data_IF_346848365747
#
_entry.id   IF_346848365747
#
_cell.length_a   1.000
_cell.length_b   1.000
_cell.length_c   1.000
_cell.angle_alpha   90.00
_cell.angle_beta   90.00
_cell.angle_gamma   90.00
#
_symmetry.space_group_name_H-M   'P 1'
#
loop_
_entity.id
_entity.type
_entity.pdbx_description
1 polymer ?
#
# COMPACT_ATOMS: atom_id res chain seq x y z
N UNK A 1 0.42 -7.11 8.69
CA UNK A 1 0.18 -7.45 9.80
C UNK A 1 1.19 -6.64 11.08
N UNK A 2 0.92 -6.09 11.85
CA UNK A 2 1.98 -5.88 13.10
C UNK A 2 3.06 -6.50 12.94
N UNK A 3 4.75 -6.27 13.29
CA UNK A 3 5.21 -7.14 13.78
C UNK A 3 5.13 -7.66 15.08
N UNK A 4 5.10 -9.26 14.50
CA UNK A 4 4.79 -9.97 16.51
C UNK A 4 5.57 -9.06 17.67
N UNK A 5 4.43 -8.65 18.58
CA UNK A 5 5.56 -7.90 19.16
C UNK A 5 6.24 -8.60 20.17
N UNK A 6 7.56 -8.55 20.56
CA UNK A 6 8.55 -9.40 21.43
C UNK A 6 7.89 -9.68 22.44
N UNK A 7 7.87 -10.98 22.72
CA UNK A 7 7.40 -11.80 23.85
C UNK A 7 8.68 -11.29 24.66
N UNK A 8 7.71 -10.12 25.64
CA UNK A 8 8.82 -9.82 27.13
C UNK A 8 8.45 -11.16 27.62
N UNK A 9 9.58 -12.34 27.92
CA UNK A 9 9.38 -12.97 28.72
C UNK A 9 9.33 -12.58 30.12
N UNK A 10 8.16 -12.35 30.91
CA UNK A 10 8.66 -11.84 32.38
C UNK A 10 9.08 -12.48 33.22
N UNK A 11 10.51 -12.04 33.42
CA UNK A 11 11.51 -12.27 35.00
C UNK A 11 10.08 -11.47 35.88
N UNK A 12 9.78 -12.34 36.60
CA UNK A 12 9.35 -12.39 38.33
C UNK A 12 10.41 -11.49 39.23
N UNK A 13 10.58 -9.86 38.69
CA UNK A 13 10.80 -8.72 39.43
C UNK A 13 9.61 -7.70 39.81
N UNK A 14 10.02 -7.43 40.98
CA UNK A 14 9.24 -6.46 41.95
C UNK A 14 8.51 -5.32 41.02
N UNK A 15 6.86 -5.20 40.77
CA UNK A 15 6.33 -4.78 39.91
C UNK A 15 6.55 -3.27 40.64
N UNK A 16 7.46 -2.12 40.16
CA UNK A 16 7.29 -1.08 40.48
C UNK A 16 6.75 -0.34 39.10
N UNK A 17 5.20 0.24 39.27
CA UNK A 17 5.02 0.24 38.11
C UNK A 17 5.61 1.52 37.50
N UNK A 18 5.97 1.25 36.37
CA UNK A 18 6.99 1.99 35.12
C UNK A 18 6.43 3.67 34.90
N UNK A 19 6.74 3.97 35.48
CA UNK A 19 6.80 5.74 34.93
C UNK A 19 6.24 6.25 33.83
N UNK A 20 5.83 6.99 32.89
CA UNK A 20 5.90 7.69 31.74
C UNK A 20 7.10 8.06 31.05
N UNK A 21 8.12 8.13 32.05
CA UNK A 21 9.24 8.87 31.44
C UNK A 21 10.09 7.40 31.20
N UNK A 22 10.40 6.74 32.15
CA UNK A 22 11.13 5.13 32.01
C UNK A 22 10.36 4.24 31.09
N UNK A 23 9.08 4.37 31.29
CA UNK A 23 8.73 3.53 29.60
C UNK A 23 8.81 4.22 28.50
N UNK A 24 9.05 5.98 28.40
CA UNK A 24 9.40 6.00 27.05
C UNK A 24 10.89 6.42 26.76
N UNK A 25 12.11 6.26 27.72
CA UNK A 25 13.23 5.64 27.72
C UNK A 25 13.07 4.82 27.10
N UNK A 26 12.28 3.74 27.37
CA UNK A 26 12.80 1.99 27.29
C UNK A 26 12.15 2.24 25.42
N UNK A 27 11.01 2.70 25.18
CA UNK A 27 10.26 2.40 23.51
C UNK A 27 11.43 3.04 22.96
N UNK A 28 12.13 4.43 22.83
CA UNK A 28 12.88 4.73 22.03
C UNK A 28 14.08 3.97 21.73
N UNK A 29 14.55 3.20 22.31
CA UNK A 29 15.69 2.15 21.88
C UNK A 29 14.95 1.12 21.12
N UNK A 30 13.65 0.89 20.99
CA UNK A 30 13.16 0.19 20.05
C UNK A 30 13.04 0.45 18.43
N UNK A 31 12.99 -0.24 17.33
CA UNK A 31 12.87 -0.26 16.38
C UNK A 31 11.29 -0.13 15.81
N UNK A 32 10.40 -0.41 16.81
CA UNK A 32 8.89 -0.11 16.53
C UNK A 32 8.69 1.13 17.23
N UNK A 33 9.64 1.71 17.98
CA UNK A 33 8.92 3.53 17.89
C UNK A 33 9.23 3.92 16.92
N UNK A 34 10.25 3.82 16.31
CA UNK A 34 10.95 4.63 15.25
C UNK A 34 9.55 4.16 13.66
N UNK A 35 9.40 2.98 13.99
CA UNK A 35 8.32 2.68 12.80
C UNK A 35 6.69 3.24 13.34
N UNK A 36 6.80 3.63 14.56
CA UNK A 36 5.23 4.08 14.73
C UNK A 36 5.15 6.05 14.49
N UNK A 37 6.57 6.31 14.53
CA UNK A 37 6.86 7.90 14.53
C UNK A 37 6.94 8.02 13.31
N UNK A 38 7.31 6.95 12.51
CA UNK A 38 6.86 7.18 10.89
C UNK A 38 5.65 7.49 10.36
N UNK A 39 5.02 6.66 10.96
CA UNK A 39 3.17 6.72 10.74
C UNK A 39 2.66 7.71 11.00
N UNK A 40 3.02 7.70 12.14
CA UNK A 40 2.78 9.80 12.71
C UNK A 40 2.95 10.83 11.68
N UNK A 41 4.21 10.99 11.24
CA UNK A 41 4.88 11.81 10.75
C UNK A 41 4.02 11.41 8.78
N UNK A 42 3.97 10.48 8.14
CA UNK A 42 3.04 10.19 7.14
C UNK A 42 1.32 11.00 7.60
N UNK A 43 1.04 10.70 8.90
CA UNK A 43 -1.14 11.52 9.31
C UNK A 43 -0.84 12.85 9.31
N UNK A 44 0.30 13.69 9.84
CA UNK A 44 0.71 15.09 9.67
C UNK A 44 1.25 15.39 8.51
N UNK A 45 2.00 14.76 7.70
CA UNK A 45 2.50 15.07 6.24
C UNK A 45 1.00 15.05 5.15
N UNK A 46 0.58 14.08 5.66
CA UNK A 46 -0.81 14.27 5.14
C UNK A 46 -1.95 15.63 5.02
N UNK A 47 -1.84 15.75 6.53
CA UNK A 47 -2.89 16.82 6.82
C UNK A 47 -2.35 17.76 6.23
N UNK A 48 -1.34 17.99 7.05
CA UNK A 48 -0.48 19.38 5.94
C UNK A 48 -0.72 19.33 4.04
N UNK A 49 -0.37 18.34 3.67
CA UNK A 49 -0.41 18.17 2.21
C UNK A 49 -1.95 18.93 1.74
N UNK A 50 -3.13 18.27 2.38
CA UNK A 50 -4.61 18.68 2.63
C UNK A 50 -5.25 20.11 2.93
N UNK A 51 -4.45 20.62 3.99
CA UNK A 51 -4.71 21.62 4.30
C UNK A 51 -3.90 22.97 3.47
N UNK A 52 -2.29 22.74 2.59
CA UNK A 52 -2.01 23.60 2.21
C UNK A 52 -2.26 23.32 0.32
N UNK A 53 -3.31 22.69 0.25
CA UNK A 53 -3.28 22.52 -1.42
C UNK A 53 -3.95 23.74 -2.02
N UNK A 54 -4.24 24.86 -0.95
CA UNK A 54 -4.92 26.30 -1.22
C UNK A 54 -3.81 27.27 -1.40
N UNK A 55 -2.38 26.99 -0.81
CA UNK A 55 -1.45 27.57 -0.45
C UNK A 55 0.29 27.19 -1.02
N UNK A 56 0.13 26.24 -1.98
CA UNK A 56 0.52 26.26 -3.54
C UNK A 56 1.76 25.29 -2.66
N UNK A 57 2.47 24.87 -1.34
CA UNK A 57 3.13 23.87 -0.70
C UNK A 57 2.65 22.58 -0.85
N UNK A 58 1.72 22.33 -1.39
CA UNK A 58 0.74 20.88 -1.38
C UNK A 58 2.14 19.58 -1.88
N UNK A 59 2.95 20.32 -2.90
CA UNK A 59 3.93 18.89 -3.19
C UNK A 59 4.97 18.27 -2.40
N UNK A 60 5.50 19.82 -1.12
CA UNK A 60 6.53 19.51 -0.38
C UNK A 60 6.14 18.32 0.80
N UNK A 61 4.65 18.48 0.83
CA UNK A 61 4.14 18.14 1.91
C UNK A 61 3.74 16.13 1.78
N UNK A 62 3.35 16.63 -0.23
CA UNK A 62 3.35 14.90 -0.60
C UNK A 62 4.68 14.17 -0.40
N UNK A 63 5.57 14.65 -0.47
CA UNK A 63 7.42 14.23 -0.65
C UNK A 63 7.08 13.78 0.68
N UNK A 64 7.42 14.24 1.44
CA UNK A 64 7.47 14.36 3.49
C UNK A 64 6.46 12.89 3.42
N UNK A 65 4.99 12.94 3.02
CA UNK A 65 4.20 12.24 3.29
C UNK A 65 5.17 10.06 2.58
N UNK A 66 5.25 10.50 0.91
CA UNK A 66 6.15 9.49 0.72
C UNK A 66 7.31 9.17 1.29
N UNK A 67 8.51 9.69 1.72
CA UNK A 67 9.05 9.70 2.63
C UNK A 67 9.12 8.87 3.85
N UNK A 68 7.99 9.39 4.66
CA UNK A 68 7.38 8.79 5.62
C UNK A 68 6.95 7.38 5.92
N UNK A 69 6.28 6.94 4.33
CA UNK A 69 6.06 6.10 4.16
C UNK A 69 7.11 4.99 3.87
N UNK A 70 8.25 5.40 3.18
CA UNK A 70 9.56 4.58 2.41
C UNK A 70 9.89 4.39 3.63
N UNK A 71 9.99 5.36 4.92
CA UNK A 71 11.20 4.67 5.93
C UNK A 71 10.27 3.80 6.52
N UNK A 72 8.93 3.84 6.95
CA UNK A 72 7.82 2.64 7.89
C UNK A 72 8.19 1.09 7.10
N UNK A 73 8.35 1.44 5.81
CA UNK A 73 8.11 -0.03 4.62
C UNK A 73 9.80 -0.95 4.53
N UNK A 74 10.34 0.24 4.61
CA UNK A 74 12.14 -0.35 4.97
C UNK A 74 12.36 -0.77 6.22
N UNK A 75 11.37 -0.39 7.36
CA UNK A 75 11.89 -0.77 8.90
C UNK A 75 10.78 -2.57 8.63
N UNK A 76 10.11 -1.63 7.95
CA UNK A 76 9.34 -3.77 7.97
C UNK A 76 9.94 -4.54 6.96
N UNK A 77 10.39 -4.14 6.22
CA UNK A 77 11.17 -5.35 5.08
C UNK A 77 12.50 -5.58 5.82
N UNK A 78 13.42 -4.70 6.14
CA UNK A 78 14.30 -5.29 7.20
C UNK A 78 14.23 -6.12 8.54
N UNK A 79 12.82 -5.61 9.11
CA UNK A 79 12.39 -7.16 9.66
C UNK A 79 11.71 -8.32 9.28
N UNK A 80 11.30 -8.27 8.37
CA UNK A 80 10.77 -9.82 7.79
C UNK A 80 12.04 -10.37 7.03
N UNK A 81 12.87 -9.78 6.32
CA UNK A 81 13.25 -10.13 4.72
C UNK A 81 14.62 -10.08 5.56
N UNK A 82 15.81 -8.99 6.39
CA UNK A 82 17.19 -8.38 6.65
C UNK A 82 17.55 -9.17 7.57
N UNK A 83 16.99 -9.51 8.16
CA UNK A 83 17.41 -9.78 9.80
C UNK A 83 18.30 -10.15 10.04
N UNK A 84 19.08 -10.53 8.94
CA UNK A 84 20.98 -11.14 9.35
C UNK A 84 21.27 -11.23 8.23
N UNK A 85 22.63 -11.05 7.63
CA UNK A 85 23.34 -11.11 6.71
C UNK A 85 23.21 -12.64 5.61
N UNK A 86 22.85 -13.40 6.23
CA UNK A 86 22.65 -15.23 5.82
C UNK A 86 21.42 -14.94 5.14
N UNK A 87 20.32 -13.94 5.84
CA UNK A 87 18.51 -13.41 4.94
C UNK A 87 19.51 -13.79 3.56
N UNK A 88 20.21 -11.96 3.52
CA UNK A 88 20.39 -11.94 1.99
C UNK A 88 20.45 -12.57 0.85
N UNK A 89 21.52 -14.42 1.40
CA UNK A 89 21.87 -15.16 0.63
C UNK A 89 20.64 -15.87 0.22
N UNK A 90 19.49 -15.92 0.96
CA UNK A 90 18.38 -17.06 1.12
C UNK A 90 17.82 -17.17 -0.53
N UNK A 91 18.02 -18.49 -0.73
CA UNK A 91 17.66 -18.68 -2.08
C UNK A 91 16.41 -18.53 -2.79
N UNK A 92 15.22 -18.21 -1.76
CA UNK A 92 14.26 -17.96 -2.10
C UNK A 92 13.71 -16.30 -1.48
N UNK A 93 14.27 -15.51 -1.60
CA UNK A 93 14.45 -14.06 -1.33
C UNK A 93 13.50 -13.48 -2.17
N UNK A 94 13.90 -13.47 -3.68
CA UNK A 94 13.22 -12.76 -4.88
C UNK A 94 11.49 -13.01 -4.76
N UNK A 95 11.34 -14.67 -4.35
CA UNK A 95 9.66 -15.14 -4.46
C UNK A 95 9.44 -14.68 -3.30
N UNK A 96 9.46 -14.34 -1.90
CA UNK A 96 9.45 -13.87 -1.09
C UNK A 96 9.06 -12.50 -0.79
N UNK A 97 9.95 -12.23 -1.67
CA UNK A 97 9.97 -10.22 -1.66
C UNK A 97 8.58 -9.94 -2.89
N UNK A 98 8.37 -10.58 -3.76
CA UNK A 98 7.55 -10.83 -4.92
C UNK A 98 5.73 -11.20 -4.09
N UNK A 99 6.12 -12.14 -3.18
CA UNK A 99 4.29 -12.47 -2.57
C UNK A 99 4.34 -11.44 -0.99
N UNK A 100 4.99 -10.64 -1.13
CA UNK A 100 5.14 -9.49 0.23
C UNK A 100 4.08 -8.35 0.05
N UNK A 101 3.26 -8.04 0.49
CA UNK A 101 2.43 -6.56 0.28
C UNK A 101 3.25 -5.29 0.49
N UNK A 102 3.89 -5.76 1.76
CA UNK A 102 5.28 -4.32 2.18
C UNK A 102 5.90 -3.80 1.34
N UNK A 103 6.18 -4.73 0.50
CA UNK A 103 7.13 -5.16 -0.93
C UNK A 103 6.72 -4.03 -2.17
N UNK A 104 5.68 -4.52 -1.83
CA UNK A 104 4.62 -4.02 -3.46
C UNK A 104 4.54 -2.31 -2.93
N UNK A 105 3.67 -1.95 -1.65
CA UNK A 105 3.61 -0.61 -1.45
C UNK A 105 4.93 0.15 -1.37
N UNK A 106 6.01 -0.60 -0.68
CA UNK A 106 7.26 0.09 -1.07
C UNK A 106 7.83 0.54 -2.09
N UNK A 107 7.37 -0.40 -3.00
CA UNK A 107 8.08 0.06 -4.55
C UNK A 107 7.57 1.60 -4.96
N UNK A 108 5.86 0.76 -4.66
CA UNK A 108 4.37 2.13 -5.26
C UNK A 108 4.78 3.13 -4.68
N UNK A 109 5.31 3.33 -3.31
CA UNK A 109 5.63 4.90 -2.67
C UNK A 109 6.89 5.61 -3.55
N UNK A 110 8.32 4.27 -3.57
CA UNK A 110 9.54 4.82 -4.33
C UNK A 110 9.46 5.55 -5.73
N UNK A 111 8.35 4.68 -6.40
CA UNK A 111 8.42 5.40 -7.81
C UNK A 111 7.69 6.27 -7.49
N UNK A 112 6.38 6.51 -7.10
CA UNK A 112 5.68 7.76 -6.36
C UNK A 112 6.63 8.56 -6.14
N UNK A 113 7.41 8.81 -5.17
CA UNK A 113 8.48 9.79 -4.95
C UNK A 113 9.41 10.17 -5.79
N UNK A 114 10.09 9.33 -6.66
CA UNK A 114 11.24 9.59 -7.42
C UNK A 114 10.90 10.57 -8.29
N UNK A 115 9.58 10.47 -9.31
CA UNK A 115 8.54 10.62 -10.27
C UNK A 115 7.76 12.12 -9.69
N UNK A 116 7.79 12.28 -8.57
CA UNK A 116 6.77 13.55 -8.12
C UNK A 116 7.36 14.69 -8.20
N UNK A 117 8.58 15.14 -8.31
CA UNK A 117 9.06 16.30 -8.31
C UNK A 117 9.16 16.60 -10.00
N UNK A 118 8.77 15.59 -11.07
CA UNK A 118 8.75 16.17 -12.46
C UNK A 118 6.85 15.89 -12.61
N UNK A 119 6.35 14.97 -12.34
CA UNK A 119 4.79 14.65 -12.41
C UNK A 119 3.93 15.81 -11.60
N UNK A 120 4.52 15.51 -10.39
CA UNK A 120 3.83 16.37 -9.12
C UNK A 120 2.91 15.45 -8.30
N UNK A 121 2.14 15.44 -7.54
CA UNK A 121 1.47 15.07 -6.81
C UNK A 121 0.08 13.86 -7.66
N UNK A 122 0.32 12.33 -7.65
CA UNK A 122 -0.76 11.79 -8.25
C UNK A 122 -1.74 11.69 -7.12
N UNK A 123 -3.43 12.26 -7.52
CA UNK A 123 -4.60 12.24 -6.86
C UNK A 123 -4.77 10.38 -6.00
N UNK A 124 -5.11 10.97 -4.98
CA UNK A 124 -5.46 9.35 -4.04
C UNK A 124 -4.11 8.31 -4.09
N UNK A 125 -2.92 8.97 -4.27
CA UNK A 125 -1.77 7.82 -4.25
C UNK A 125 -1.27 7.48 -2.79
N UNK A 126 -1.82 8.98 -1.99
CA UNK A 126 -0.92 8.85 -0.53
C UNK A 126 -2.46 8.20 0.24
N UNK A 127 -3.71 7.94 -0.12
CA UNK A 127 -4.94 7.64 0.63
C UNK A 127 -4.71 6.26 1.69
N UNK A 128 -4.17 5.51 0.79
CA UNK A 128 -4.11 3.55 1.40
C UNK A 128 -3.15 3.89 2.41
N UNK A 129 -1.67 4.55 2.29
CA UNK A 129 -0.93 4.40 3.07
C UNK A 129 -1.53 5.18 4.40
N UNK A 130 -2.10 6.55 4.49
CA UNK A 130 -2.83 7.33 5.56
C UNK A 130 -3.14 5.95 6.19
N UNK A 131 -4.22 5.50 5.33
CA UNK A 131 -5.25 4.68 6.40
C UNK A 131 -4.45 3.60 7.33
N UNK A 132 -3.67 2.82 6.55
CA UNK A 132 -2.75 2.39 7.34
C UNK A 132 -1.77 2.67 8.39
N UNK A 133 -1.04 4.00 8.21
CA UNK A 133 -0.83 4.85 9.14
C UNK A 133 -1.61 5.08 10.75
N UNK A 134 -2.61 5.05 10.51
CA UNK A 134 -4.05 5.50 11.33
C UNK A 134 -4.18 4.36 12.05
N UNK A 135 -4.43 3.03 11.51
CA UNK A 135 -4.36 1.77 12.64
C UNK A 135 -3.51 1.57 12.41
N UNK A 136 -1.86 1.99 13.04
CA UNK A 136 -0.91 1.31 13.12
C UNK A 136 -0.66 2.28 14.25
N UNK A 137 -0.70 3.30 14.09
CA UNK A 137 -0.65 4.85 15.26
C UNK A 137 -1.42 4.37 15.96
N UNK A 138 -2.63 4.15 15.91
CA UNK A 138 -3.73 3.95 17.05
C UNK A 138 -3.33 2.92 17.96
N UNK A 139 -3.05 1.25 17.24
CA UNK A 139 -3.02 0.21 18.13
C UNK A 139 -1.69 0.72 18.64
N UNK A 140 -0.18 0.88 17.94
CA UNK A 140 0.50 1.03 18.98
C UNK A 140 0.64 2.01 19.74
N UNK A 141 0.14 3.13 20.02
CA UNK A 141 -0.59 3.83 21.27
C UNK A 141 -0.93 3.01 22.61
N UNK A 142 -2.52 2.35 21.77
CA UNK A 142 -3.32 1.84 23.14
C UNK A 142 -2.24 0.12 23.59
N UNK A 143 -1.49 -0.07 22.65
CA UNK A 143 -0.37 -0.97 23.23
C UNK A 143 0.82 -0.82 24.14
N UNK A 144 1.33 0.09 23.64
CA UNK A 144 2.63 0.84 24.38
C UNK A 144 2.62 2.00 25.21
N UNK A 145 1.60 2.63 24.87
CA UNK A 145 1.90 4.18 25.50
C UNK A 145 0.64 4.73 26.54
N UNK A 146 -0.31 3.89 25.95
CA UNK A 146 -1.72 4.78 26.97
C UNK A 146 -1.43 4.02 28.37
N UNK A 147 -0.99 3.03 28.62
CA UNK A 147 -0.90 2.27 30.15
C UNK A 147 -0.41 3.22 30.88
N UNK A 148 0.98 3.78 30.33
CA UNK A 148 2.11 4.81 30.83
C UNK A 148 2.10 5.85 30.86
N UNK A 149 0.95 6.75 30.57
CA UNK A 149 -0.04 8.10 30.41
C UNK A 149 -0.21 8.24 32.05
N UNK A 150 0.28 9.81 32.68
CA UNK A 150 -0.15 10.53 34.06
C UNK A 150 -1.32 11.23 33.75
N UNK A 151 -2.40 10.13 33.85
CA UNK A 151 -3.84 10.18 33.83
C UNK A 151 -4.60 9.13 34.60
N UNK A 152 -5.50 9.60 35.05
CA UNK A 152 -6.59 8.23 35.82
C UNK A 152 -6.74 6.80 34.77
N UNK A 153 -6.66 6.01 35.82
CA UNK A 153 -7.16 4.28 35.41
C UNK A 153 -8.21 4.51 34.56
N UNK A 154 -9.31 5.51 35.04
CA UNK A 154 -10.55 5.87 34.36
C UNK A 154 -10.60 6.02 33.01
N UNK A 155 -9.58 7.24 33.00
CA UNK A 155 -9.22 7.70 31.52
C UNK A 155 -8.76 7.11 30.54
N UNK A 156 -8.04 6.14 31.21
CA UNK A 156 -7.41 5.54 30.62
C UNK A 156 -8.09 3.90 29.49
N UNK A 157 -9.08 3.92 30.60
CA UNK A 157 -10.13 2.90 30.35
C UNK A 157 -10.79 3.17 29.48
N UNK A 158 -10.99 4.51 28.91
CA UNK A 158 -11.98 4.87 28.61
C UNK A 158 -11.24 5.59 26.79
N UNK A 159 -10.48 5.84 26.69
CA UNK A 159 -9.35 5.69 25.89
C UNK A 159 -9.16 5.00 25.36
N UNK A 160 -8.84 3.66 26.11
CA UNK A 160 -8.96 2.33 25.20
C UNK A 160 -10.04 1.90 24.79
N UNK A 161 -11.55 2.26 25.08
CA UNK A 161 -12.62 1.39 24.78
C UNK A 161 -13.02 2.46 23.38
N UNK A 162 -12.35 3.78 23.40
CA UNK A 162 -13.00 4.67 22.53
C UNK A 162 -12.31 3.93 21.04
N UNK A 163 -10.56 3.92 21.27
CA UNK A 163 -9.72 3.24 20.03
C UNK A 163 -10.01 1.57 19.97
N UNK A 164 -10.54 0.95 21.09
CA UNK A 164 -11.15 -0.26 20.31
C UNK A 164 -12.41 -0.26 19.87
N UNK A 165 -13.83 0.35 20.05
CA UNK A 165 -14.90 0.74 19.28
C UNK A 165 -14.53 1.26 17.75
N UNK A 166 -13.75 2.60 18.05
CA UNK A 166 -12.88 3.01 16.26
C UNK A 166 -12.53 1.95 15.43
N UNK A 167 -11.06 1.08 15.48
CA UNK A 167 -10.55 0.26 15.28
C UNK A 167 -11.46 -1.01 15.01
N UNK A 168 -12.37 -1.72 15.77
CA UNK A 168 -13.44 -2.53 15.70
C UNK A 168 -14.38 -2.52 14.19
N UNK A 169 -14.94 -1.06 14.84
CA UNK A 169 -16.23 -0.34 13.87
C UNK A 169 -15.92 -0.14 12.68
N UNK A 170 -14.37 0.51 12.15
CA UNK A 170 -13.76 0.91 10.89
C UNK A 170 -12.99 0.23 10.32
N UNK A 171 -12.30 -1.17 10.90
CA UNK A 171 -11.21 -1.41 9.93
C UNK A 171 -11.78 -2.44 8.78
N UNK A 172 -12.62 -2.26 8.47
CA UNK A 172 -13.36 -3.23 7.32
C UNK A 172 -13.44 -2.28 6.07
N UNK A 173 -14.49 -1.33 6.74
CA UNK A 173 -14.64 -0.10 5.60
C UNK A 173 -13.43 0.61 5.66
N UNK A 174 -12.71 0.61 6.53
CA UNK A 174 -11.05 1.25 6.05
C UNK A 174 -10.30 0.67 4.98
N UNK A 175 -10.37 -0.69 4.78
CA UNK A 175 -9.47 -1.51 4.38
C UNK A 175 -10.14 -1.63 2.91
N UNK A 176 -11.39 -1.47 2.89
CA UNK A 176 -12.61 -1.40 2.01
C UNK A 176 -11.77 0.17 0.42
N UNK A 177 -12.18 0.95 1.72
CA UNK A 177 -11.56 2.80 0.77
C UNK A 177 -10.46 2.62 0.83
N UNK A 178 -9.47 1.76 1.19
CA UNK A 178 -7.90 1.51 1.20
C UNK A 178 -7.59 1.40 -0.17
N UNK A 179 -8.61 0.08 -0.12
CA UNK A 179 -8.72 -0.96 -1.84
C UNK A 179 -9.08 -0.38 -2.98
N UNK A 180 -10.15 0.76 -2.61
CA UNK A 180 -11.04 1.71 -3.48
C UNK A 180 -10.15 3.02 -4.28
N UNK A 181 -9.09 3.21 -3.10
CA UNK A 181 -8.30 4.39 -3.46
C UNK A 181 -7.37 3.90 -4.28
N UNK A 182 -6.63 2.68 -4.41
CA UNK A 182 -5.69 2.05 -5.00
C UNK A 182 -6.26 1.80 -6.26
N UNK A 183 -7.28 1.40 -6.52
CA UNK A 183 -7.75 1.26 -7.64
C UNK A 183 -8.20 2.58 -8.48
N UNK A 184 -9.16 3.61 -7.50
CA UNK A 184 -8.87 4.78 -7.94
C UNK A 184 -7.49 5.23 -8.99
N UNK A 185 -6.23 5.15 -8.96
CA UNK A 185 -4.80 5.47 -9.38
C UNK A 185 -4.98 4.78 -10.65
N UNK A 186 -5.80 3.89 -11.01
CA UNK A 186 -6.14 3.93 -12.49
C UNK A 186 -6.53 4.82 -13.50
N UNK A 187 -7.69 5.46 -12.79
CA UNK A 187 -8.28 6.56 -13.57
C UNK A 187 -7.26 7.85 -13.79
N UNK A 188 -6.50 7.92 -13.24
CA UNK A 188 -5.45 9.16 -13.51
C UNK A 188 -5.02 8.64 -14.99
N UNK A 189 -5.53 7.76 -15.07
CA UNK A 189 -3.90 7.23 -16.36
C UNK A 189 -5.39 6.80 -17.81
N UNK A 190 -6.86 7.03 -17.45
CA UNK A 190 -7.74 6.93 -18.95
C UNK A 190 -7.41 7.51 -19.87
N UNK A 191 -6.78 8.84 -19.69
CA UNK A 191 -6.57 9.87 -20.56
C UNK A 191 -5.34 9.79 -20.82
N UNK A 192 -4.09 9.64 -19.65
CA UNK A 192 -2.56 9.78 -19.77
C UNK A 192 -2.18 9.05 -20.58
N UNK A 193 -2.66 7.77 -20.68
CA UNK A 193 -1.91 6.67 -21.72
C UNK A 193 -2.36 6.88 -22.87
N UNK A 194 -3.23 7.05 -23.44
CA UNK A 194 -4.10 6.94 -24.92
C UNK A 194 -2.80 8.39 -25.83
N UNK A 195 -3.07 9.61 -25.08
CA UNK A 195 -2.20 10.54 -24.95
C UNK A 195 -0.73 10.48 -25.28
N UNK A 196 -0.29 9.09 -24.88
CA UNK A 196 1.21 9.06 -24.68
C UNK A 196 2.23 9.53 -26.17
N UNK A 197 2.18 8.94 -27.48
CA UNK A 197 2.53 9.23 -28.34
C UNK A 197 2.72 10.71 -29.07
N UNK A 198 1.44 11.40 -28.45
CA UNK A 198 1.58 13.10 -28.43
C UNK A 198 2.45 13.61 -27.60
N UNK A 199 2.01 13.12 -26.39
CA UNK A 199 3.12 13.36 -25.57
C UNK A 199 4.82 12.80 -25.92
N UNK A 200 4.96 11.88 -25.97
CA UNK A 200 6.37 11.20 -26.52
C UNK A 200 6.73 12.87 -27.56
N UNK A 201 6.09 13.35 -27.88
CA UNK A 201 6.95 14.49 -28.79
C UNK A 201 6.68 15.52 -28.44
N UNK A 202 5.95 15.73 -27.29
CA UNK A 202 5.91 17.40 -27.10
C UNK A 202 6.97 17.44 -25.78
N UNK A 203 6.75 16.44 -24.82
CA UNK A 203 7.10 15.94 -23.40
C UNK A 203 7.98 14.60 -22.98
N UNK A 204 9.35 14.23 -23.85
CA UNK A 204 9.46 12.49 -23.91
C UNK A 204 9.44 12.10 -22.34
N UNK A 205 9.90 12.84 -21.20
CA UNK A 205 10.87 12.17 -20.43
C UNK A 205 9.18 11.93 -19.46
N UNK A 206 8.00 12.78 -19.27
CA UNK A 206 7.03 12.74 -19.25
C UNK A 206 6.12 12.14 -19.05
N UNK A 207 6.29 11.82 -20.63
CA UNK A 207 5.48 10.57 -21.03
C UNK A 207 6.29 9.28 -21.05
N UNK A 208 7.53 8.81 -20.96
CA UNK A 208 8.05 8.30 -20.41
C UNK A 208 8.15 7.39 -18.65
N UNK A 209 7.86 8.67 -17.88
CA UNK A 209 7.90 8.92 -16.72
C UNK A 209 6.22 8.11 -15.87
N UNK A 210 5.73 8.42 -16.88
CA UNK A 210 3.25 8.23 -16.68
C UNK A 210 3.70 6.83 -17.34
N UNK A 211 4.21 6.30 -18.04
CA UNK A 211 4.14 4.94 -18.44
C UNK A 211 4.60 4.33 -17.97
N UNK A 212 6.14 3.91 -17.16
CA UNK A 212 6.62 3.74 -16.02
C UNK A 212 5.83 3.51 -14.95
N UNK A 213 5.36 4.76 -14.26
CA UNK A 213 4.34 4.58 -13.09
C UNK A 213 3.12 4.16 -13.19
N UNK A 214 2.45 4.20 -14.53
CA UNK A 214 1.48 3.52 -15.07
C UNK A 214 1.53 1.89 -15.05
N UNK A 215 2.47 1.32 -15.27
CA UNK A 215 3.21 0.02 -15.19
C UNK A 215 3.14 -0.37 -14.46
N UNK A 216 3.90 0.26 -12.91
CA UNK A 216 4.22 0.05 -11.35
C UNK A 216 2.85 -0.43 -11.14
N UNK A 217 1.70 0.80 -10.94
CA UNK A 217 0.18 0.59 -10.58
C UNK A 217 -0.53 -0.25 -11.31
N UNK A 218 -0.42 -0.91 -12.71
CA UNK A 218 -1.04 -1.96 -12.70
C UNK A 218 -0.80 -3.06 -12.43
N UNK A 219 0.63 -3.12 -12.07
CA UNK A 219 1.34 -4.41 -11.27
C UNK A 219 1.44 -4.41 -10.08
N UNK A 220 0.91 -3.54 -8.84
CA UNK A 220 0.52 -3.33 -8.07
C UNK A 220 -0.66 -3.44 -7.63
N UNK A 221 -1.79 -3.14 -8.92
CA UNK A 221 -3.13 -3.39 -8.66
C UNK A 221 -3.33 -4.99 -8.80
N UNK A 222 -2.55 -5.78 -9.47
CA UNK A 222 -2.76 -7.60 -10.04
C UNK A 222 -2.24 -8.03 -8.46
N UNK A 223 -1.39 -7.52 -8.48
CA UNK A 223 -0.80 -8.14 -7.09
C UNK A 223 -1.52 -8.02 -5.71
N UNK A 224 -2.26 -6.97 -5.51
CA UNK A 224 -3.49 -7.12 -4.74
C UNK A 224 -4.40 -7.96 -5.14
N UNK A 225 -5.08 -7.99 -5.87
CA UNK A 225 -6.18 -8.53 -6.65
C UNK A 225 -5.55 -10.05 -6.00
N UNK A 226 -4.53 -10.76 -6.80
CA UNK A 226 -4.02 -11.94 -6.04
C UNK A 226 -4.41 -12.38 -4.95
N UNK A 227 -3.86 -11.16 -3.96
CA UNK A 227 -3.64 -11.62 -2.66
C UNK A 227 -4.90 -10.95 -1.61
N UNK A 228 -5.97 -9.97 -1.90
CA UNK A 228 -6.91 -9.27 -1.21
C UNK A 228 -8.07 -9.19 -1.48
N UNK A 229 -8.89 -10.10 -0.61
CA UNK A 229 -9.99 -10.16 -0.75
C UNK A 229 -11.05 -8.35 -1.15
N UNK A 230 -10.69 -7.37 -0.42
CA UNK A 230 -11.08 -6.40 -0.41
C UNK A 230 -11.23 -5.36 -2.01
N UNK A 231 -9.59 -5.73 -2.70
CA UNK A 231 -9.52 -5.80 -3.77
C UNK A 231 -10.29 -6.25 -5.11
N UNK A 232 -10.19 -7.67 -4.69
CA UNK A 232 -11.05 -8.47 -5.71
C UNK A 232 -12.41 -7.90 -5.37
N UNK A 233 -13.23 -7.56 -4.05
CA UNK A 233 -14.45 -7.14 -4.17
C UNK A 233 -14.59 -5.75 -4.82
N UNK A 234 -13.90 -4.94 -5.07
CA UNK A 234 -13.84 -3.39 -5.48
C UNK A 234 -14.08 -4.15 -6.73
N UNK A 235 -13.17 -4.38 -7.19
CA UNK A 235 -12.76 -4.74 -9.09
C UNK A 235 -14.27 -5.38 -9.59
N UNK A 236 -14.71 -5.69 -9.08
CA UNK A 236 -15.75 -6.96 -8.70
C UNK A 236 -17.01 -5.62 -8.77
N UNK A 237 -17.21 -5.03 -8.21
CA UNK A 237 -17.89 -3.84 -7.64
C UNK A 237 -18.07 -2.78 -8.72
N UNK A 238 -16.66 -2.14 -9.29
CA UNK A 238 -16.64 -1.35 -10.63
C UNK A 238 -16.92 -2.13 -11.91
N UNK A 239 -16.44 -3.26 -12.27
CA UNK A 239 -17.24 -3.99 -13.19
C UNK A 239 -18.69 -4.39 -13.65
N UNK A 240 -19.47 -4.61 -11.90
CA UNK A 240 -20.53 -4.63 -12.27
C UNK A 240 -21.50 -3.12 -12.71
N UNK A 241 -20.74 -2.03 -11.74
CA UNK A 241 -21.32 -1.16 -12.27
C UNK A 241 -21.59 -0.37 -13.88
N UNK A 242 -20.23 -0.48 -13.78
CA UNK A 242 -19.72 0.05 -15.80
C UNK A 242 -20.85 -0.95 -16.24
N UNK A 243 -20.81 -2.30 -16.29
CA UNK A 243 -21.98 -2.99 -16.83
C UNK A 243 -23.09 -3.02 -16.49
N UNK A 244 -23.73 -2.15 -15.72
CA UNK A 244 -24.83 -1.64 -15.27
C UNK A 244 -25.28 -0.48 -16.29
N UNK A 245 -24.45 0.70 -16.20
CA UNK A 245 -24.38 1.74 -16.90
C UNK A 245 -24.04 1.32 -18.15
N UNK A 246 -23.47 0.27 -18.98
CA UNK A 246 -23.69 0.12 -20.28
C UNK A 246 -24.70 -0.67 -20.80
N UNK A 247 -25.75 -1.31 -19.71
CA UNK A 247 -27.08 -2.03 -20.43
C UNK A 247 -27.80 -1.35 -20.26
N UNK A 248 -28.05 0.33 -18.92
CA UNK A 248 -29.02 0.92 -18.89
C UNK A 248 -29.70 1.69 -19.97
N UNK A 249 -30.87 2.26 -19.77
CA UNK A 249 -31.70 2.79 -20.91
C UNK A 249 -31.52 4.27 -21.46
N UNK A 250 -30.15 4.96 -20.64
CA UNK A 250 -29.41 5.84 -20.94
C UNK A 250 -28.07 5.57 -21.86
N UNK A 251 -28.03 4.21 -21.64
CA UNK A 251 -26.69 3.46 -22.72
C UNK A 251 -26.83 3.82 -24.20
N UNK A 252 -28.36 4.38 -24.88
CA UNK A 252 -28.98 4.56 -25.66
C UNK A 252 -27.56 5.82 -26.31
N UNK A 253 -27.39 6.65 -25.11
CA UNK A 253 -26.40 8.08 -26.42
C UNK A 253 -24.71 7.34 -25.69
N UNK A 254 -24.41 6.44 -25.66
CA UNK A 254 -23.05 5.62 -25.52
C UNK A 254 -22.70 5.07 -26.80
N UNK A 255 -22.02 5.99 -27.24
CA UNK A 255 -20.98 5.80 -28.99
C UNK A 255 -21.08 4.00 -28.70
N UNK A 256 -21.38 3.18 -29.85
CA UNK A 256 -20.94 1.89 -29.44
C UNK A 256 -19.56 1.46 -30.28
N UNK A 257 -18.75 2.28 -30.13
CA UNK A 257 -17.25 1.87 -30.32
C UNK A 257 -17.09 2.19 -28.73
N UNK A 258 -17.61 3.21 -27.92
CA UNK A 258 -17.22 2.51 -26.24
C UNK A 258 -17.72 1.11 -25.39
N UNK A 259 -18.63 0.75 -26.25
CA UNK A 259 -19.45 -0.42 -25.40
C UNK A 259 -18.19 -1.74 -25.71
N UNK A 260 -17.80 -1.85 -27.03
CA UNK A 260 -17.07 -2.65 -27.89
C UNK A 260 -15.43 -2.35 -27.01
N UNK A 261 -15.09 -0.98 -27.65
CA UNK A 261 -13.58 -0.99 -26.35
C UNK A 261 -13.96 -1.43 -24.64
N UNK A 262 -14.76 -1.58 -24.26
CA UNK A 262 -14.80 -1.96 -22.78
C UNK A 262 -15.35 -3.60 -22.66
N UNK A 263 -16.06 -3.68 -23.84
CA UNK A 263 -16.48 -5.45 -23.62
C UNK A 263 -15.71 -6.43 -24.36
N UNK A 264 -14.88 -6.10 -25.15
CA UNK A 264 -14.04 -6.60 -26.34
C UNK A 264 -12.76 -6.26 -25.29
N UNK A 265 -12.19 -5.32 -25.68
CA UNK A 265 -10.54 -4.88 -25.56
C UNK A 265 -9.97 -4.62 -24.09
N UNK A 266 -10.91 -3.99 -22.88
CA UNK A 266 -10.66 -3.85 -21.88
C UNK A 266 -10.71 -4.96 -21.04
N UNK A 267 -11.86 -5.80 -20.96
CA UNK A 267 -12.50 -7.15 -20.39
C UNK A 267 -11.62 -8.10 -20.73
N UNK A 268 -11.38 -8.24 -22.23
CA UNK A 268 -10.20 -9.23 -23.08
C UNK A 268 -9.11 -9.07 -22.20
N UNK A 269 -8.36 -8.00 -22.35
CA UNK A 269 -7.04 -7.32 -21.67
C UNK A 269 -7.53 -8.04 -19.65
N UNK A 270 -8.28 -7.50 -19.34
CA UNK A 270 -8.51 -7.88 -17.90
C UNK A 270 -8.57 -9.41 -17.21
N UNK A 271 -9.34 -10.16 -18.66
CA UNK A 271 -9.29 -11.21 -18.51
C UNK A 271 -7.93 -12.06 -18.37
N UNK A 272 -7.62 -12.07 -19.42
CA UNK A 272 -6.06 -12.20 -19.86
C UNK A 272 -4.94 -11.79 -18.38
N UNK A 273 -5.54 -10.84 -18.17
CA UNK A 273 -4.21 -9.98 -17.02
C UNK A 273 -4.95 -10.33 -15.55
N UNK A 274 -5.73 -10.33 -15.38
CA UNK A 274 -6.60 -10.59 -14.15
C UNK A 274 -6.81 -12.05 -14.14
N UNK A 275 -6.84 -12.85 -14.91
CA UNK A 275 -6.97 -14.14 -14.79
C UNK A 275 -5.96 -14.84 -13.78
N UNK A 276 -6.05 -16.05 -12.93
CA UNK A 276 -5.50 -16.48 -12.02
C UNK A 276 -3.55 -16.56 -12.85
N UNK A 277 -3.25 -15.90 -12.38
CA UNK A 277 -1.51 -16.70 -13.00
C UNK A 277 -1.38 -18.25 -12.31
N UNK A 278 -2.04 -18.92 -13.25
CA UNK A 278 -1.80 -20.41 -12.49
C UNK A 278 -0.32 -20.33 -12.42
N UNK A 279 0.10 -21.10 -11.18
CA UNK A 279 1.53 -21.08 -11.05
C UNK A 279 2.36 -22.31 -11.66
N UNK A 280 1.23 -23.16 -12.79
CA UNK A 280 1.45 -24.55 -13.44
C UNK A 280 2.19 -23.46 -14.60
N UNK A 281 2.18 -22.31 -14.97
CA UNK A 281 3.03 -21.39 -15.93
C UNK A 281 4.15 -20.85 -15.68
N UNK A 282 4.32 -20.52 -14.80
CA UNK A 282 5.89 -20.37 -14.00
C UNK A 282 6.72 -21.62 -13.69
N UNK A 283 6.16 -22.39 -12.70
CA UNK A 283 6.85 -24.27 -12.97
C UNK A 283 7.25 -24.86 -14.39
N UNK A 284 6.05 -24.65 -15.33
CA UNK A 284 6.16 -25.23 -16.41
C UNK A 284 7.73 -24.31 -17.44
N UNK A 285 7.69 -23.10 -16.85
CA UNK A 285 8.69 -22.30 -17.45
C UNK A 285 10.06 -22.54 -16.58
N UNK A 286 10.08 -22.81 -15.12
CA UNK A 286 11.08 -22.97 -14.98
C UNK A 286 11.27 -24.92 -14.89
N UNK A 287 10.45 -25.71 -14.85
CA UNK A 287 10.76 -26.64 -15.06
C UNK A 287 11.00 -27.65 -16.31
N UNK A 288 10.69 -26.71 -17.58
CA UNK A 288 11.27 -26.77 -19.14
C UNK A 288 13.43 -26.29 -18.93
N UNK A 289 13.67 -26.10 -18.34
CA UNK A 289 15.19 -25.31 -18.49
C UNK A 289 15.82 -26.41 -17.46
N UNK A 290 15.57 -27.32 -16.80
CA UNK A 290 15.90 -28.53 -15.78
C UNK A 290 16.00 -29.54 -16.18
N UNK A 291 15.39 -30.38 -17.44
CA UNK A 291 14.82 -31.43 -18.54
C UNK A 291 15.88 -31.66 -19.82
N UNK A 292 16.43 -30.20 -20.19
CA UNK A 292 17.54 -30.12 -21.44
C UNK A 292 18.84 -29.91 -21.03
N UNK A 293 19.42 -29.87 -19.69
CA UNK A 293 20.44 -30.13 -19.17
C UNK A 293 21.11 -31.51 -19.05
N UNK A 294 20.37 -32.30 -18.82
CA UNK A 294 20.28 -33.83 -18.38
C UNK A 294 21.10 -34.74 -19.10
N UNK A 295 20.90 -34.49 -20.55
CA UNK A 295 20.96 -35.82 -21.90
C UNK A 295 22.23 -35.28 -22.66
N UNK A 296 23.32 -35.00 -21.82
CA UNK A 296 24.32 -34.99 -22.39
C UNK A 296 25.64 -35.75 -21.61
N UNK A 297 25.93 -37.05 -21.28
CA UNK A 297 26.99 -37.44 -20.90
C UNK A 297 26.32 -39.09 -21.19
#
# INVERSE_FOLDING_TARGET
MPPKAATTTKAEGKFKPDTFGSTMVALVKTQQFYWFLGHVFVLVAFFLHNITSFFSKTLFYYKITLLSVLFTYTIVLRQVHFKTFASLKAPNLRANLIKDENFHYFVLALVFFLTSSRLGALSGSIYSFTIFSLFHSLTYFQNNILSSLPISLSSQQALNSKINNFTSSYNETALMIASQSELLLLTSFVFTIPMTPINLLRSPINAILNVIVFGVVVTFIKLRYDQNKYTQHVVSSWDLKISQLLHSPQASMIPQSIKDAYQIQFKGLLSQYLGPISSTNIIRAIGAKDTSSRKQK
#
